data_IF_230246478045
#
_entry.id   IF_230246478045
#
_cell.length_a   1.000
_cell.length_b   1.000
_cell.length_c   1.000
_cell.angle_alpha   90.00
_cell.angle_beta   90.00
_cell.angle_gamma   90.00
#
_symmetry.space_group_name_H-M   'P 1'
#
loop_
_entity.id
_entity.type
_entity.pdbx_description
1 polymer ?
#
# COMPACT_ATOMS: atom_id res chain seq x y z
N UNK A 1 2.67 42.89 -15.46
CA UNK A 1 0.82 42.51 -15.77
C UNK A 1 0.86 41.52 -14.71
N UNK A 2 0.07 41.61 -13.73
CA UNK A 2 0.31 40.70 -12.48
C UNK A 2 -1.02 39.58 -12.83
N UNK A 3 -1.40 38.87 -12.66
CA UNK A 3 -2.23 37.51 -12.86
C UNK A 3 -2.54 37.60 -11.11
N UNK A 4 -3.93 37.58 -11.11
CA UNK A 4 -4.35 37.05 -9.37
C UNK A 4 -4.23 35.73 -9.08
N UNK A 5 -3.91 35.93 -7.91
CA UNK A 5 -3.91 34.43 -7.03
C UNK A 5 -5.00 33.86 -6.85
N UNK A 6 -4.70 32.65 -6.65
CA UNK A 6 -6.26 31.81 -6.08
C UNK A 6 -6.51 32.49 -4.72
N UNK A 7 -8.00 32.28 -4.61
CA UNK A 7 -8.13 33.06 -2.95
C UNK A 7 -8.30 31.85 -2.18
N UNK A 8 -8.18 31.98 -0.66
CA UNK A 8 -8.72 31.04 0.12
C UNK A 8 -9.96 30.65 0.34
N UNK A 9 -10.77 29.26 0.44
CA UNK A 9 -11.97 29.44 0.73
C UNK A 9 -12.59 29.71 1.77
N UNK A 10 -11.58 30.73 2.39
CA UNK A 10 -12.93 31.95 3.50
C UNK A 10 -12.43 33.49 3.47
N UNK A 11 -12.82 33.89 2.02
CA UNK A 11 -13.02 35.64 1.97
C UNK A 11 -14.47 35.62 2.03
N UNK A 12 -14.96 36.20 3.32
CA UNK A 12 -15.78 36.93 3.70
C UNK A 12 -17.43 36.06 3.83
N UNK A 13 -17.59 35.06 5.24
CA UNK A 13 -19.33 35.47 4.79
C UNK A 13 -19.27 35.71 6.47
N UNK A 14 -19.83 36.90 7.21
CA UNK A 14 -20.77 37.32 8.23
C UNK A 14 -20.48 36.27 9.94
N UNK A 15 -19.31 36.62 10.20
CA UNK A 15 -19.84 37.47 11.58
C UNK A 15 -20.37 36.20 13.09
N UNK A 16 -20.61 34.83 12.62
CA UNK A 16 -21.21 34.07 13.75
C UNK A 16 -20.75 32.90 13.73
N UNK A 17 -19.49 32.62 13.26
CA UNK A 17 -18.86 31.11 12.92
C UNK A 17 -17.61 31.30 13.47
N UNK A 18 -17.02 31.77 14.76
CA UNK A 18 -15.70 31.91 14.94
C UNK A 18 -14.84 30.24 15.25
N UNK A 19 -15.58 29.92 16.59
CA UNK A 19 -16.09 27.84 16.67
C UNK A 19 -15.58 27.16 15.82
N UNK A 20 -16.52 27.45 14.43
CA UNK A 20 -16.10 26.03 13.55
C UNK A 20 -14.79 25.75 12.70
N UNK A 21 -14.19 27.30 12.84
CA UNK A 21 -12.96 27.37 12.06
C UNK A 21 -11.79 27.13 13.07
N UNK A 22 -11.91 27.74 14.11
CA UNK A 22 -10.63 27.63 14.74
C UNK A 22 -10.57 25.78 15.21
N UNK A 23 -11.91 25.60 15.10
CA UNK A 23 -11.71 23.54 15.60
C UNK A 23 -11.22 22.80 14.28
N UNK A 24 -11.65 23.41 12.94
CA UNK A 24 -11.46 23.05 11.46
C UNK A 24 -9.91 22.84 11.67
N UNK A 25 -9.25 24.41 11.99
CA UNK A 25 -7.96 24.75 11.83
C UNK A 25 -6.87 23.43 13.05
N UNK A 26 -7.35 23.42 14.23
CA UNK A 26 -6.77 22.29 15.16
C UNK A 26 -6.93 20.97 14.93
N UNK A 27 -8.18 21.04 14.02
CA UNK A 27 -8.26 19.43 14.12
C UNK A 27 -6.77 18.99 12.28
N UNK A 28 -6.66 20.32 11.68
CA UNK A 28 -5.94 19.96 10.37
C UNK A 28 -4.66 19.73 10.95
N UNK A 29 -4.30 20.90 11.83
CA UNK A 29 -3.33 21.17 12.73
C UNK A 29 -2.87 19.82 13.39
N UNK A 30 -3.66 18.98 13.97
CA UNK A 30 -3.47 18.05 14.98
C UNK A 30 -3.32 16.78 14.14
N UNK A 31 -3.95 16.83 12.96
CA UNK A 31 -4.17 15.72 12.03
C UNK A 31 -2.43 16.13 11.07
N UNK A 32 -2.11 17.33 10.89
CA UNK A 32 -0.12 17.26 10.55
C UNK A 32 0.64 17.27 11.46
N UNK A 33 0.13 16.78 12.12
CA UNK A 33 1.18 16.95 13.81
C UNK A 33 1.28 14.98 14.14
N UNK A 34 0.16 14.76 13.91
CA UNK A 34 -0.02 12.73 14.16
C UNK A 34 0.57 12.31 13.25
N UNK A 35 0.21 13.32 11.48
CA UNK A 35 1.06 12.61 10.62
C UNK A 35 2.34 13.75 10.17
N UNK A 36 2.98 13.42 10.51
CA UNK A 36 4.28 14.83 10.53
C UNK A 36 4.57 13.93 8.98
N UNK A 37 4.34 14.83 7.96
CA UNK A 37 5.78 14.52 6.79
C UNK A 37 6.51 14.09 6.81
N UNK A 38 6.83 12.38 6.55
CA UNK A 38 8.25 12.17 6.69
C UNK A 38 9.03 12.41 6.20
N UNK A 39 8.85 12.87 5.27
CA UNK A 39 9.67 13.91 3.81
C UNK A 39 9.61 15.31 4.02
N UNK A 40 10.42 16.00 4.20
CA UNK A 40 10.09 17.72 3.45
C UNK A 40 9.96 18.04 2.33
N UNK A 41 9.17 18.95 1.86
CA UNK A 41 8.75 18.72 0.68
C UNK A 41 9.58 19.34 -0.16
N UNK A 42 11.03 19.67 -0.05
CA UNK A 42 12.13 19.70 -0.50
C UNK A 42 12.94 18.43 -0.94
N UNK A 43 12.85 17.17 0.38
CA UNK A 43 13.07 15.71 0.16
C UNK A 43 12.40 14.92 -0.89
N UNK A 44 10.68 15.34 -0.88
CA UNK A 44 9.62 14.63 -1.71
C UNK A 44 10.07 15.26 -3.14
N UNK A 45 10.68 16.88 -3.69
CA UNK A 45 10.88 17.11 -4.39
C UNK A 45 12.23 16.34 -5.44
N UNK A 46 12.95 16.29 -4.29
CA UNK A 46 14.28 15.66 -4.62
C UNK A 46 14.43 14.16 -5.10
N UNK A 47 13.24 13.50 -4.29
CA UNK A 47 13.31 11.91 -4.43
C UNK A 47 12.15 11.30 -5.27
N UNK A 48 11.39 12.43 -5.56
CA UNK A 48 10.01 12.39 -6.27
C UNK A 48 10.54 11.70 -7.52
N UNK A 49 9.60 10.78 -8.78
CA UNK A 49 9.78 10.55 -10.06
C UNK A 49 9.47 11.78 -10.63
N UNK A 50 10.06 12.32 -11.63
CA UNK A 50 9.58 13.48 -12.40
C UNK A 50 8.06 12.71 -12.88
N UNK A 51 6.77 13.44 -12.75
CA UNK A 51 5.83 13.06 -13.42
C UNK A 51 5.98 13.01 -15.13
N UNK A 52 5.05 12.55 -15.59
CA UNK A 52 5.65 12.89 -17.35
C UNK A 52 4.95 13.68 -17.67
N UNK A 53 5.17 14.50 -17.94
CA UNK A 53 4.90 15.88 -18.06
C UNK A 53 3.73 15.65 -19.50
N UNK A 54 2.10 15.94 -19.82
CA UNK A 54 1.75 15.23 -20.50
C UNK A 54 1.24 16.52 -22.12
N UNK A 55 2.69 17.29 -21.58
CA UNK A 55 3.13 18.01 -22.99
C UNK A 55 4.31 18.23 -23.31
N UNK A 56 4.59 17.25 -22.80
CA UNK A 56 6.20 16.58 -23.57
C UNK A 56 7.68 17.81 -23.26
N UNK A 57 7.33 18.61 -22.71
CA UNK A 57 8.31 19.79 -22.54
C UNK A 57 9.53 19.80 -22.03
N UNK A 58 9.95 18.62 -21.35
CA UNK A 58 10.88 18.61 -20.25
C UNK A 58 11.30 17.31 -20.06
N UNK A 59 12.32 16.94 -20.56
CA UNK A 59 13.75 15.98 -20.01
C UNK A 59 14.44 17.10 -20.26
N UNK A 60 15.18 17.53 -19.36
CA UNK A 60 16.69 17.94 -19.11
C UNK A 60 17.46 17.20 -19.77
N UNK A 61 18.37 16.94 -20.59
CA UNK A 61 19.62 15.75 -20.32
C UNK A 61 20.50 16.52 -18.99
N UNK A 62 19.96 15.50 -17.60
CA UNK A 62 20.97 15.24 -16.71
C UNK A 62 21.75 14.35 -17.11
N UNK A 63 23.02 14.60 -16.21
CA UNK A 63 24.44 14.34 -16.51
C UNK A 63 24.14 12.71 -16.42
N UNK A 64 23.34 12.03 -15.88
CA UNK A 64 22.65 10.66 -15.67
C UNK A 64 22.42 10.30 -17.25
N UNK A 65 23.51 9.85 -17.98
CA UNK A 65 23.18 9.72 -19.68
C UNK A 65 22.48 8.59 -19.83
N UNK A 66 21.52 8.02 -20.64
CA UNK A 66 21.26 7.26 -21.57
C UNK A 66 20.95 5.48 -20.65
N UNK A 67 20.76 5.79 -19.58
CA UNK A 67 20.04 4.72 -18.54
C UNK A 67 18.52 4.79 -18.85
N UNK A 68 17.72 3.80 -18.77
CA UNK A 68 16.30 3.24 -19.07
C UNK A 68 15.70 4.64 -17.77
N UNK A 69 14.91 5.12 -17.86
CA UNK A 69 14.09 5.54 -16.44
C UNK A 69 13.47 4.42 -15.71
N UNK A 70 13.31 3.41 -15.52
CA UNK A 70 12.65 1.99 -15.31
C UNK A 70 13.87 1.23 -14.44
N UNK A 71 13.33 0.25 -13.58
CA UNK A 71 14.28 -1.00 -13.24
C UNK A 71 15.13 -0.42 -11.82
N UNK A 72 15.71 -1.49 -11.09
CA UNK A 72 16.66 -1.30 -10.37
C UNK A 72 17.55 -0.25 -10.03
N UNK A 73 18.07 0.73 -10.51
CA UNK A 73 18.97 2.08 -10.34
C UNK A 73 17.56 3.05 -10.32
N UNK A 74 16.22 2.61 -10.54
CA UNK A 74 15.35 4.17 -10.16
C UNK A 74 15.21 4.56 -9.02
N UNK A 75 14.98 5.66 -8.53
CA UNK A 75 15.09 6.30 -7.34
C UNK A 75 13.78 5.70 -6.26
N UNK A 76 12.17 5.17 -6.98
CA UNK A 76 11.37 5.16 -6.68
C UNK A 76 12.01 3.22 -6.39
N UNK A 77 12.43 2.51 -6.91
CA UNK A 77 12.76 1.24 -6.73
C UNK A 77 14.07 1.18 -5.08
N UNK A 78 14.45 2.07 -4.92
CA UNK A 78 15.45 2.25 -4.20
C UNK A 78 14.81 2.14 -2.83
N UNK A 79 14.15 3.05 -2.59
CA UNK A 79 13.41 3.77 -1.67
C UNK A 79 12.37 2.79 -1.17
N UNK A 80 11.86 1.45 -2.26
CA UNK A 80 10.71 1.12 -1.53
C UNK A 80 12.16 -0.35 -1.22
N UNK A 81 13.12 -0.69 -1.88
CA UNK A 81 14.29 -1.26 -1.23
C UNK A 81 14.99 -1.11 -0.04
N UNK A 82 14.75 -0.04 0.72
CA UNK A 82 15.92 0.75 1.60
C UNK A 82 14.33 0.48 2.74
N UNK A 83 13.02 0.68 2.62
CA UNK A 83 12.03 0.44 3.45
C UNK A 83 12.09 -1.11 3.48
N UNK A 84 12.86 -2.08 2.93
CA UNK A 84 12.39 -3.80 3.15
C UNK A 84 13.41 -4.06 4.42
N UNK A 85 12.95 -4.09 5.15
CA UNK A 85 14.20 -4.81 6.27
C UNK A 85 14.39 -6.37 5.89
N UNK A 86 15.36 -6.87 6.45
CA UNK A 86 16.05 -8.30 6.13
C UNK A 86 15.20 -9.19 6.64
N UNK A 87 14.10 -9.07 7.40
CA UNK A 87 13.18 -9.94 8.17
C UNK A 87 12.28 -9.98 7.24
N UNK A 88 11.29 -9.12 6.83
CA UNK A 88 10.47 -9.35 5.71
C UNK A 88 11.04 -9.82 4.40
N UNK A 89 12.17 -9.49 3.67
CA UNK A 89 12.69 -10.88 2.84
C UNK A 89 12.90 -12.00 3.38
N UNK A 90 13.06 -12.45 4.37
CA UNK A 90 13.39 -13.92 4.95
C UNK A 90 11.66 -14.18 4.79
N UNK A 91 10.83 -13.59 5.35
CA UNK A 91 9.10 -14.42 5.44
C UNK A 91 8.87 -14.04 3.91
N UNK A 92 9.21 -13.63 2.80
CA UNK A 92 8.73 -14.00 1.36
C UNK A 92 9.44 -15.12 1.03
N UNK A 93 10.75 -14.92 1.29
CA UNK A 93 11.33 -16.59 0.93
C UNK A 93 11.11 -17.70 1.78
N UNK A 94 10.40 -17.74 2.93
CA UNK A 94 9.97 -18.69 3.88
C UNK A 94 8.71 -18.79 3.20
N UNK A 95 7.43 -17.63 2.64
CA UNK A 95 6.51 -18.00 2.62
C UNK A 95 6.37 -18.75 0.83
N UNK A 96 7.15 -18.47 0.15
CA UNK A 96 7.38 -18.84 -0.98
C UNK A 96 7.72 -20.26 -1.14
N UNK A 97 9.00 -20.63 -0.35
CA UNK A 97 9.56 -21.63 -0.28
C UNK A 97 7.85 -23.22 0.37
N UNK A 98 7.93 -22.46 1.23
CA UNK A 98 6.28 -23.22 1.89
C UNK A 98 5.31 -23.35 0.92
N UNK A 99 4.72 -22.48 0.39
CA UNK A 99 3.82 -22.08 -1.10
C UNK A 99 4.41 -23.82 -2.08
N UNK A 100 5.54 -23.45 -2.55
CA UNK A 100 6.12 -24.24 -3.38
C UNK A 100 6.09 -25.85 -3.15
N UNK A 101 6.53 -26.05 -2.08
CA UNK A 101 6.52 -27.25 -1.24
C UNK A 101 5.06 -28.10 -1.14
N UNK A 102 4.05 -26.72 -0.68
CA UNK A 102 2.62 -27.63 -0.55
C UNK A 102 1.92 -28.02 -1.88
N UNK A 103 1.85 -27.08 -2.70
CA UNK A 103 1.37 -27.03 -4.29
C UNK A 103 2.10 -28.40 -4.43
N UNK A 104 3.71 -28.93 -4.62
CA UNK A 104 4.65 -29.74 -4.93
C UNK A 104 3.57 -31.25 -4.49
N UNK A 105 3.58 -31.25 -3.26
CA UNK A 105 3.05 -32.31 -1.98
C UNK A 105 1.82 -32.57 -2.66
N UNK A 106 0.74 -31.44 -3.04
CA UNK A 106 -0.94 -31.42 -3.56
C UNK A 106 -0.96 -32.30 -4.57
N UNK A 107 0.03 -31.67 -5.37
CA UNK A 107 -0.19 -32.52 -6.85
C UNK A 107 0.31 -33.41 -7.28
N UNK A 108 1.28 -34.63 -6.05
CA UNK A 108 1.63 -35.65 -5.79
C UNK A 108 0.66 -36.38 -5.33
N UNK A 109 0.24 -35.58 -4.50
CA UNK A 109 -1.09 -36.69 -3.55
C UNK A 109 -2.09 -36.81 -4.69
N UNK A 110 -2.54 -35.72 -5.46
CA UNK A 110 -3.80 -35.62 -5.87
C UNK A 110 -3.43 -36.94 -7.17
N UNK A 111 -2.07 -36.92 -7.97
CA UNK A 111 -1.77 -37.82 -9.05
C UNK A 111 -1.60 -39.56 -8.46
N UNK A 112 -1.34 -39.65 -7.04
CA UNK A 112 -1.31 -41.08 -6.59
C UNK A 112 -3.10 -41.07 -6.39
N UNK A 113 -3.83 -40.32 -5.75
CA UNK A 113 -5.15 -40.57 -4.91
C UNK A 113 -6.26 -40.27 -5.08
N UNK A 114 -6.26 -39.44 -6.35
CA UNK A 114 -7.29 -39.07 -6.97
C UNK A 114 -8.26 -39.80 -7.67
N UNK A 115 -10.07 -40.42 -7.52
CA UNK A 115 -10.21 -40.58 -7.85
C UNK A 115 -11.35 -40.10 -8.66
N UNK A 116 -11.71 -40.15 -10.34
CA UNK A 116 -12.86 -39.32 -10.86
C UNK A 116 -14.37 -40.05 -10.72
N UNK A 117 -14.60 -39.96 -9.43
CA UNK A 117 -16.09 -40.15 -9.02
C UNK A 117 -16.95 -39.44 -8.90
N UNK A 118 -18.16 -38.97 -8.70
CA UNK A 118 -18.93 -38.30 -8.40
C UNK A 118 -18.77 -36.96 -7.03
N UNK A 119 -18.30 -37.91 -6.15
CA UNK A 119 -17.91 -37.16 -5.36
C UNK A 119 -16.68 -36.40 -4.95
N UNK A 120 -15.65 -36.47 -6.24
CA UNK A 120 -15.30 -35.47 -6.31
C UNK A 120 -15.66 -34.10 -6.82
N UNK A 121 -16.75 -34.04 -7.92
CA UNK A 121 -17.06 -32.61 -8.37
C UNK A 121 -17.71 -32.09 -7.19
N UNK A 122 -18.44 -32.53 -6.06
CA UNK A 122 -18.70 -32.17 -4.59
C UNK A 122 -18.00 -31.86 -3.71
N UNK A 123 -16.74 -32.46 -3.99
CA UNK A 123 -15.30 -31.89 -3.05
C UNK A 123 -14.83 -30.53 -3.73
N UNK A 124 -14.77 -30.59 -5.10
CA UNK A 124 -14.38 -29.38 -5.68
C UNK A 124 -15.03 -27.96 -5.45
N UNK A 125 -16.73 -28.29 -5.75
CA UNK A 125 -17.10 -27.13 -5.12
C UNK A 125 -17.06 -26.56 -4.03
N UNK A 126 -16.68 -28.05 -3.00
CA UNK A 126 -17.02 -27.24 -1.32
C UNK A 126 -15.78 -27.25 -1.02
N UNK A 127 -14.44 -27.56 -1.91
CA UNK A 127 -13.17 -26.47 -1.62
C UNK A 127 -13.35 -25.22 -2.11
N UNK A 128 -13.83 -25.02 -3.17
CA UNK A 128 -13.50 -23.76 -3.93
C UNK A 128 -14.66 -22.71 -2.91
N UNK A 129 -15.38 -23.40 -2.21
CA UNK A 129 -16.49 -22.04 -1.42
C UNK A 129 -15.75 -22.07 -0.12
N UNK A 130 -15.08 -23.09 0.32
CA UNK A 130 -13.88 -23.19 1.36
C UNK A 130 -12.69 -22.73 1.51
N UNK A 131 -12.48 -22.50 0.46
CA UNK A 131 -10.92 -21.62 -0.26
C UNK A 131 -11.54 -19.66 0.35
N UNK A 132 -12.52 -19.75 -0.57
CA UNK A 132 -12.92 -18.31 -0.27
C UNK A 132 -13.51 -17.64 0.55
N UNK A 133 -14.11 -18.34 1.37
CA UNK A 133 -14.21 -18.11 2.61
C UNK A 133 -13.05 -17.97 3.69
N UNK A 134 -12.29 -19.04 3.38
CA UNK A 134 -10.84 -19.25 4.46
C UNK A 134 -9.85 -17.71 3.97
N UNK A 135 -9.80 -17.34 2.55
CA UNK A 135 -9.01 -16.59 2.23
C UNK A 135 -9.79 -15.28 2.55
N UNK A 136 -10.97 -14.62 2.87
CA UNK A 136 -11.52 -13.58 2.78
C UNK A 136 -11.00 -13.38 4.80
N UNK A 137 -11.23 -14.25 5.60
CA UNK A 137 -11.15 -14.73 6.93
C UNK A 137 -9.58 -14.34 7.26
N UNK A 138 -8.58 -14.77 6.62
CA UNK A 138 -7.15 -14.05 5.93
C UNK A 138 -6.92 -13.26 5.92
N UNK A 139 -7.58 -12.70 4.60
CA UNK A 139 -7.60 -11.02 4.81
C UNK A 139 -7.89 -10.06 5.41
N UNK A 140 -9.21 -10.38 6.51
CA UNK A 140 -9.86 -9.34 7.46
C UNK A 140 -8.76 -9.77 8.52
N UNK A 141 -8.13 -10.86 8.84
CA UNK A 141 -7.28 -10.94 10.27
C UNK A 141 -5.98 -10.13 10.05
N UNK A 142 -5.46 -9.97 8.60
CA UNK A 142 -3.94 -9.23 8.04
C UNK A 142 -4.26 -7.80 8.83
N UNK A 143 -5.47 -7.33 7.93
CA UNK A 143 -6.34 -5.96 8.30
C UNK A 143 -6.21 -5.65 9.73
N UNK A 144 -6.73 -6.64 10.39
CA UNK A 144 -6.99 -6.27 12.09
C UNK A 144 -6.36 -6.52 13.04
N UNK A 145 -4.72 -7.40 12.23
CA UNK A 145 -3.15 -7.54 13.36
C UNK A 145 -3.34 -6.18 14.24
N UNK A 146 -2.54 -6.15 14.99
CA UNK A 146 -2.78 -4.72 15.48
C UNK A 146 -3.14 -3.50 15.71
N UNK A 147 -5.05 -4.06 15.25
CA UNK A 147 -5.65 -2.82 15.64
C UNK A 147 -5.81 -2.75 17.75
N UNK A 148 -5.87 -1.56 17.70
CA UNK A 148 -5.87 -1.06 19.62
C UNK A 148 -7.48 -1.21 19.89
N UNK A 149 -8.57 -1.90 19.34
CA UNK A 149 -9.57 -2.07 19.53
C UNK A 149 -9.85 -4.05 19.52
N UNK A 150 -8.72 -4.45 19.22
CA UNK A 150 -8.59 -6.47 19.23
C UNK A 150 -9.44 -6.53 21.08
N UNK A 151 -10.91 -7.11 21.09
CA UNK A 151 -11.32 -7.80 22.51
C UNK A 151 -10.46 -8.74 22.79
N UNK A 152 -9.25 -9.22 22.65
CA UNK A 152 -8.24 -9.88 22.98
C UNK A 152 -6.45 -9.47 23.50
N UNK A 153 -6.57 -8.34 23.14
CA UNK A 153 -5.26 -7.52 22.99
C UNK A 153 -5.05 -6.12 23.28
N UNK A 154 -6.09 -5.78 22.63
CA UNK A 154 -6.52 -4.24 23.26
C UNK A 154 -7.56 -3.88 24.45
N UNK A 155 -7.86 -3.92 25.64
CA UNK A 155 -7.18 -2.74 26.45
C UNK A 155 -6.79 -4.01 28.06
N UNK A 156 -5.92 -3.23 28.17
CA UNK A 156 -5.51 -3.13 29.88
C UNK A 156 -5.92 -1.37 30.42
#
# INVERSE_FOLDING_TARGET
MTLPLPIPPCAKRDGLSGLGCERFEYASTMATTLLAPVKTEREILEHSMTEDDPNANVQPPSEVGNQPRWGPRHRGAQELAELYSPGKRLQEWVCVVVCCTLCISAGILMAKYLRADASLLLAAIAGVLTADFASGVVHWAADTWGAVDLPIIGKV
#
